data_IF_858455132216
#
_entry.id   IF_858455132216
#
_cell.length_a   1.000
_cell.length_b   1.000
_cell.length_c   1.000
_cell.angle_alpha   90.00
_cell.angle_beta   90.00
_cell.angle_gamma   90.00
#
_symmetry.space_group_name_H-M   'P 1'
#
loop_
_entity.id
_entity.type
_entity.pdbx_description
1 polymer ?
#
# COMPACT_ATOMS: atom_id res chain seq x y z
N UNK A 1 19.85 -7.70 -61.30
CA UNK A 1 19.21 -7.03 -60.47
C UNK A 1 19.02 -8.09 -59.03
N UNK A 2 20.11 -9.42 -59.00
CA UNK A 2 19.88 -9.80 -57.97
C UNK A 2 21.06 -9.56 -56.66
N UNK A 3 22.29 -8.67 -57.21
CA UNK A 3 23.27 -8.74 -56.09
C UNK A 3 23.01 -7.34 -55.13
N UNK A 4 22.18 -5.94 -55.94
CA UNK A 4 21.76 -5.00 -55.19
C UNK A 4 21.15 -5.85 -53.94
N UNK A 5 20.07 -6.36 -54.11
CA UNK A 5 19.15 -6.98 -53.24
C UNK A 5 19.62 -7.85 -52.11
N UNK A 6 21.28 -8.23 -52.37
CA UNK A 6 22.00 -9.11 -51.18
C UNK A 6 22.61 -8.11 -50.76
N UNK A 7 22.78 -7.05 -51.16
CA UNK A 7 23.54 -5.75 -50.39
C UNK A 7 22.43 -4.98 -49.44
N UNK A 8 21.41 -5.08 -49.66
CA UNK A 8 20.25 -4.30 -48.99
C UNK A 8 20.06 -5.46 -47.76
N UNK A 9 20.22 -6.88 -48.16
CA UNK A 9 19.78 -7.60 -47.02
C UNK A 9 20.65 -7.84 -45.81
N UNK A 10 21.74 -7.75 -46.34
CA UNK A 10 23.02 -8.13 -45.52
C UNK A 10 23.32 -6.53 -44.83
N UNK A 11 23.16 -5.40 -45.28
CA UNK A 11 22.87 -4.05 -44.42
C UNK A 11 21.98 -4.13 -43.24
N UNK A 12 20.98 -4.98 -43.78
CA UNK A 12 19.23 -5.15 -42.75
C UNK A 12 19.62 -6.10 -41.64
N UNK A 13 20.59 -7.04 -42.06
CA UNK A 13 20.77 -8.00 -41.47
C UNK A 13 21.49 -7.60 -40.46
N UNK A 14 22.74 -6.45 -40.71
CA UNK A 14 23.43 -6.34 -39.56
C UNK A 14 22.66 -5.07 -38.79
N UNK A 15 21.80 -4.18 -39.49
CA UNK A 15 21.19 -3.04 -38.85
C UNK A 15 20.17 -3.97 -37.32
N UNK A 16 19.44 -5.03 -37.67
CA UNK A 16 18.62 -5.84 -37.03
C UNK A 16 19.77 -6.65 -35.79
N UNK A 17 20.81 -6.68 -36.08
CA UNK A 17 22.23 -7.44 -35.41
C UNK A 17 22.20 -5.95 -34.33
N UNK A 18 22.59 -5.11 -34.67
CA UNK A 18 22.94 -4.29 -34.04
C UNK A 18 22.11 -3.01 -32.88
N UNK A 19 20.62 -3.67 -33.27
CA UNK A 19 19.91 -2.95 -32.81
C UNK A 19 19.60 -4.03 -31.14
N UNK A 20 19.60 -5.57 -31.45
CA UNK A 20 19.21 -6.09 -30.79
C UNK A 20 20.81 -6.27 -29.60
N UNK A 21 22.13 -6.07 -30.30
CA UNK A 21 23.33 -6.06 -29.66
C UNK A 21 22.73 -4.76 -28.32
N UNK A 22 22.07 -3.53 -28.90
CA UNK A 22 21.84 -2.46 -28.36
C UNK A 22 20.41 -2.35 -26.60
N UNK A 23 20.06 -3.97 -26.86
CA UNK A 23 18.63 -3.91 -26.70
C UNK A 23 18.98 -4.53 -25.61
N UNK A 24 19.79 -5.85 -25.76
CA UNK A 24 20.71 -6.93 -24.89
C UNK A 24 21.58 -5.87 -23.90
N UNK A 25 22.73 -5.02 -24.23
CA UNK A 25 23.39 -4.14 -24.29
C UNK A 25 22.15 -2.89 -22.78
N UNK A 26 21.65 -2.84 -23.12
CA UNK A 26 20.94 -1.71 -22.18
C UNK A 26 19.93 -2.42 -21.41
N UNK A 27 19.40 -4.13 -21.59
CA UNK A 27 18.79 -4.65 -20.61
C UNK A 27 20.03 -5.45 -19.32
N UNK A 28 21.36 -5.76 -20.10
CA UNK A 28 22.69 -5.62 -18.89
C UNK A 28 22.90 -4.46 -18.53
N UNK A 29 22.95 -3.40 -18.45
CA UNK A 29 22.74 -2.40 -17.81
C UNK A 29 22.11 -1.60 -16.63
N UNK A 30 20.25 -2.79 -17.26
CA UNK A 30 19.49 -2.45 -15.93
C UNK A 30 20.02 -3.27 -14.68
N UNK A 31 20.63 -2.96 -14.05
CA UNK A 31 20.58 -3.81 -12.68
C UNK A 31 19.39 -4.69 -12.26
N UNK A 32 19.48 -5.53 -12.86
CA UNK A 32 18.27 -6.24 -11.89
C UNK A 32 18.63 -6.37 -10.25
N UNK A 33 17.51 -5.61 -9.16
CA UNK A 33 18.07 -5.26 -7.88
C UNK A 33 18.01 -3.60 -7.97
N UNK A 34 16.88 -2.60 -8.20
CA UNK A 34 16.81 -1.99 -7.13
C UNK A 34 15.07 -2.02 -7.37
N UNK A 35 14.38 -2.60 -6.05
CA UNK A 35 13.03 -2.95 -6.32
C UNK A 35 12.40 -1.18 -5.43
N UNK A 36 12.41 -0.78 -6.85
CA UNK A 36 10.78 0.30 -7.38
C UNK A 36 9.71 -0.42 -6.59
N UNK A 37 8.76 0.13 -6.16
CA UNK A 37 7.69 -0.94 -5.61
C UNK A 37 6.99 -1.36 -6.99
N UNK A 38 6.63 -2.46 -7.05
CA UNK A 38 5.29 -3.08 -7.79
C UNK A 38 4.09 -1.89 -7.33
N UNK A 39 3.53 -1.32 -8.07
CA UNK A 39 2.32 -0.39 -8.15
C UNK A 39 1.29 -1.38 -7.63
N UNK A 40 1.31 -2.81 -7.40
CA UNK A 40 0.17 -3.16 -6.75
C UNK A 40 1.11 -4.26 -5.84
N UNK A 41 0.60 -4.21 -4.30
CA UNK A 41 1.13 -4.66 -3.69
C UNK A 41 1.64 -6.71 -3.07
N UNK A 42 1.66 -7.31 -4.40
CA UNK A 42 2.32 -8.41 -4.60
C UNK A 42 3.11 -9.38 -4.00
N UNK A 43 4.26 -7.93 -3.01
CA UNK A 43 5.52 -8.12 -2.32
C UNK A 43 5.15 -8.24 -0.98
N UNK A 44 3.94 -8.36 -0.57
CA UNK A 44 3.88 -8.45 0.87
C UNK A 44 3.57 -10.41 1.43
N UNK A 45 3.37 -11.17 0.93
CA UNK A 45 3.35 -12.36 1.16
C UNK A 45 4.61 -13.41 1.11
N UNK A 46 5.68 -12.75 2.12
CA UNK A 46 6.31 -13.33 2.63
C UNK A 46 5.87 -14.90 3.72
N UNK A 47 4.94 -14.49 3.99
CA UNK A 47 3.83 -15.40 5.17
C UNK A 47 2.89 -16.46 4.56
N UNK A 48 2.34 -16.69 3.33
CA UNK A 48 1.66 -17.59 3.12
C UNK A 48 2.76 -19.20 2.53
N UNK A 49 3.96 -18.34 1.88
CA UNK A 49 5.03 -19.32 1.72
C UNK A 49 5.12 -20.18 2.82
N UNK A 50 5.57 -19.62 4.10
CA UNK A 50 5.91 -20.07 5.33
C UNK A 50 4.59 -21.17 5.54
N UNK A 51 3.40 -20.82 5.26
CA UNK A 51 2.07 -21.16 6.01
C UNK A 51 2.10 -22.80 5.37
N UNK A 52 2.39 -22.94 3.81
CA UNK A 52 2.68 -23.80 3.35
C UNK A 52 3.26 -24.98 3.61
N UNK A 53 4.80 -24.69 3.60
CA UNK A 53 5.45 -25.76 4.77
C UNK A 53 6.04 -25.66 6.14
N UNK A 54 4.63 -25.15 6.57
CA UNK A 54 4.77 -25.83 8.26
C UNK A 54 3.30 -26.77 8.33
N UNK A 55 2.59 -26.57 7.28
CA UNK A 55 1.30 -27.94 7.35
C UNK A 55 1.76 -28.63 6.74
N UNK A 56 2.76 -28.97 6.26
CA UNK A 56 3.50 -30.31 5.17
C UNK A 56 4.25 -31.16 6.70
N UNK A 57 4.36 -30.32 7.86
CA UNK A 57 5.45 -31.11 8.28
C UNK A 57 5.36 -31.70 10.02
N UNK A 58 3.75 -31.48 10.06
CA UNK A 58 2.88 -32.27 11.40
C UNK A 58 2.38 -33.14 10.90
N UNK A 59 3.08 -34.51 11.32
CA UNK A 59 2.40 -35.74 11.47
C UNK A 59 3.11 -36.11 12.93
N UNK A 60 2.20 -36.05 13.54
CA UNK A 60 1.91 -36.49 15.27
C UNK A 60 2.94 -37.97 15.46
N UNK A 61 3.49 -38.17 17.18
CA UNK A 61 2.61 -37.37 17.95
C UNK A 61 3.50 -37.03 19.43
N UNK A 62 2.69 -36.77 20.51
CA UNK A 62 2.73 -36.79 21.49
C UNK A 62 3.01 -36.53 23.13
N UNK A 63 2.13 -36.45 24.17
CA UNK A 63 2.14 -36.13 25.44
C UNK A 63 3.47 -34.92 26.42
N UNK A 64 3.23 -34.16 26.98
CA UNK A 64 3.46 -34.18 28.56
C UNK A 64 2.64 -32.76 29.38
N UNK A 65 2.07 -33.00 30.43
CA UNK A 65 1.64 -32.05 30.88
C UNK A 65 2.42 -31.45 32.57
N UNK A 66 1.88 -30.20 32.64
CA UNK A 66 2.25 -29.82 33.89
C UNK A 66 3.52 -28.66 33.88
N UNK A 67 3.63 -27.68 34.68
CA UNK A 67 2.71 -26.39 35.71
C UNK A 67 3.67 -26.21 36.75
N UNK A 68 2.49 -25.02 37.01
CA UNK A 68 3.15 -24.18 37.91
C UNK A 68 4.51 -22.53 38.67
N UNK A 69 3.89 -22.08 39.12
CA UNK A 69 4.29 -20.95 39.89
C UNK A 69 4.76 -19.66 39.30
N UNK A 70 3.89 -18.14 39.45
CA UNK A 70 4.58 -17.50 40.43
C UNK A 70 5.30 -17.01 41.03
N UNK A 71 5.91 -15.89 40.78
CA UNK A 71 7.11 -15.02 41.53
C UNK A 71 7.03 -13.97 41.05
N UNK A 72 6.80 -12.97 42.36
CA UNK A 72 6.63 -11.40 42.30
C UNK A 72 7.32 -10.56 42.67
N UNK A 73 7.98 -9.80 41.94
CA UNK A 73 9.07 -8.49 41.88
C UNK A 73 8.18 -7.25 42.13
N UNK A 74 8.20 -6.12 42.86
CA UNK A 74 7.25 -5.28 42.59
C UNK A 74 8.45 -3.48 42.60
N UNK A 75 7.74 -2.72 42.26
CA UNK A 75 8.57 -1.52 42.52
C UNK A 75 9.25 -0.98 41.37
N UNK A 76 8.63 -0.20 40.32
CA UNK A 76 9.12 1.48 39.91
C UNK A 76 7.96 2.41 39.71
N UNK A 77 7.54 2.69 40.41
CA UNK A 77 6.06 3.90 40.78
C UNK A 77 6.45 5.32 40.54
N UNK A 78 5.82 5.31 39.31
CA UNK A 78 6.23 6.94 39.30
C UNK A 78 5.79 7.74 37.78
N UNK A 79 5.95 6.97 36.71
CA UNK A 79 5.68 7.53 35.80
C UNK A 79 4.63 6.75 34.85
N UNK A 80 4.29 5.22 35.13
CA UNK A 80 2.95 4.66 34.60
C UNK A 80 1.67 5.32 34.56
N UNK A 81 1.25 6.36 35.68
CA UNK A 81 -0.11 6.27 36.11
C UNK A 81 -0.92 7.58 35.26
N UNK A 82 0.04 8.22 34.22
CA UNK A 82 -0.91 8.94 33.27
C UNK A 82 -0.78 8.67 32.46
N UNK A 83 -0.47 7.03 31.71
CA UNK A 83 -0.37 6.44 30.79
C UNK A 83 -1.48 5.22 30.66
N UNK A 84 -1.38 4.85 31.73
CA UNK A 84 -2.43 3.78 32.46
C UNK A 84 -4.13 4.28 32.03
N UNK A 85 -4.19 5.80 32.57
CA UNK A 85 -5.55 6.89 33.05
C UNK A 85 -5.90 6.87 31.22
N UNK A 86 -5.04 7.28 30.88
CA UNK A 86 -5.47 7.25 29.08
C UNK A 86 -5.91 5.89 28.26
N UNK A 87 -5.29 4.97 28.76
CA UNK A 87 -5.80 3.21 28.11
C UNK A 87 -6.43 2.93 28.90
N UNK A 88 -7.05 2.84 30.20
CA UNK A 88 -8.01 2.27 30.45
C UNK A 88 -9.37 3.09 29.85
N UNK A 89 -9.40 4.37 29.76
CA UNK A 89 -10.32 5.30 29.18
C UNK A 89 -10.86 4.75 27.85
N UNK A 90 -9.56 4.54 27.21
CA UNK A 90 -10.29 4.04 25.26
C UNK A 90 -10.64 2.72 25.29
N UNK A 91 -10.36 1.72 26.21
CA UNK A 91 -9.96 0.54 26.21
C UNK A 91 -11.86 0.39 26.94
N UNK A 92 -12.84 1.15 27.46
CA UNK A 92 -13.65 1.10 28.42
C UNK A 92 -14.70 1.61 26.62
N UNK A 93 -14.13 2.25 25.79
CA UNK A 93 -14.92 2.62 24.50
C UNK A 93 -15.24 1.50 23.50
N UNK A 94 -14.00 0.91 23.27
CA UNK A 94 -13.79 -0.22 22.30
C UNK A 94 -14.40 -1.45 22.86
N UNK A 95 -14.92 -1.96 23.83
CA UNK A 95 -15.76 -2.45 24.32
C UNK A 95 -17.29 -3.04 23.87
N UNK A 96 -17.51 -1.52 23.81
CA UNK A 96 -18.71 -1.59 23.54
C UNK A 96 -18.97 -1.19 21.93
N UNK A 97 -18.43 -1.48 20.99
CA UNK A 97 -18.12 -1.52 19.26
C UNK A 97 -18.54 -3.04 19.19
N UNK A 98 -19.08 -3.26 18.09
CA UNK A 98 -19.96 -4.57 17.59
C UNK A 98 -18.81 -5.29 17.30
N UNK A 99 -18.74 -6.74 17.57
CA UNK A 99 -17.21 -7.68 17.10
C UNK A 99 -16.96 -7.76 15.31
N UNK A 100 -15.64 -7.40 14.89
CA UNK A 100 -15.32 -7.23 13.50
C UNK A 100 -15.95 -8.56 12.79
N UNK A 101 -16.92 -8.59 11.52
CA UNK A 101 -17.13 -9.36 10.65
C UNK A 101 -16.28 -9.74 9.67
N UNK A 102 -15.03 -10.72 9.86
CA UNK A 102 -14.39 -10.85 8.87
C UNK A 102 -14.76 -11.43 7.74
N UNK A 103 -15.88 -11.60 7.35
CA UNK A 103 -17.03 -11.90 5.89
C UNK A 103 -16.63 -10.78 4.98
N UNK A 104 -16.91 -9.47 6.18
CA UNK A 104 -16.74 -8.60 5.11
C UNK A 104 -15.21 -7.56 5.14
N UNK A 105 -15.47 -7.41 3.88
CA UNK A 105 -14.06 -6.78 3.36
C UNK A 105 -14.54 -5.48 2.86
N UNK A 106 -13.57 -4.93 2.79
CA UNK A 106 -13.80 -2.86 2.24
C UNK A 106 -12.58 -2.90 1.56
N UNK A 107 -12.34 -2.39 0.15
CA UNK A 107 -11.42 -1.65 -0.82
C UNK A 107 -10.97 -0.47 -0.01
N UNK A 108 -9.25 -0.32 0.62
CA UNK A 108 -8.76 1.04 1.53
C UNK A 108 -7.20 1.64 0.52
N UNK A 109 -7.29 2.52 0.33
CA UNK A 109 -6.07 2.48 -0.13
C UNK A 109 -5.11 3.42 0.51
N UNK A 110 -4.33 3.70 0.59
CA UNK A 110 -3.13 4.19 1.25
C UNK A 110 -2.21 5.03 0.43
N UNK A 111 -2.65 5.64 -0.76
CA UNK A 111 -2.07 6.64 -1.91
C UNK A 111 -2.49 8.41 -1.47
N UNK A 112 -2.54 8.72 -0.56
CA UNK A 112 -3.32 10.22 0.01
C UNK A 112 -1.95 10.82 0.51
N UNK A 113 -1.49 11.95 0.27
CA UNK A 113 -0.96 12.76 0.97
C UNK A 113 -0.68 14.28 1.12
N UNK A 114 -0.20 14.50 2.12
CA UNK A 114 -0.43 16.16 2.62
C UNK A 114 0.83 16.69 2.73
N UNK A 115 1.40 18.19 2.90
CA UNK A 115 2.63 18.84 2.85
C UNK A 115 3.14 18.98 4.22
N UNK A 116 2.41 18.37 5.02
CA UNK A 116 3.46 17.96 6.99
C UNK A 116 4.07 16.75 7.01
N UNK A 117 3.03 15.81 6.45
CA UNK A 117 3.79 14.52 6.24
C UNK A 117 4.61 13.74 5.11
N UNK A 118 4.02 14.46 3.86
CA UNK A 118 4.70 14.24 2.34
C UNK A 118 5.83 15.22 1.66
N UNK A 119 5.32 16.67 2.07
CA UNK A 119 6.15 17.73 1.77
C UNK A 119 5.64 18.12 0.56
N UNK A 120 4.41 17.29 -0.06
CA UNK A 120 3.29 17.73 -1.13
C UNK A 120 2.31 17.30 -0.78
N UNK A 121 1.00 17.70 -1.45
CA UNK A 121 -0.30 17.24 -1.66
C UNK A 121 0.09 15.73 -3.07
N UNK A 122 -0.25 14.71 -2.64
CA UNK A 122 0.14 13.56 -3.62
C UNK A 122 -2.12 12.53 -3.28
N UNK A 123 -2.48 12.86 -4.45
CA UNK A 123 -3.92 12.24 -4.69
C UNK A 123 -4.67 13.39 -5.03
N UNK A 124 -4.73 14.00 -3.83
CA UNK A 124 -5.69 15.12 -3.43
C UNK A 124 -5.56 16.47 -4.11
N UNK A 125 -4.17 16.48 -4.88
CA UNK A 125 -4.10 17.41 -6.03
C UNK A 125 -4.34 16.83 -7.72
N UNK A 126 -4.66 15.57 -7.48
CA UNK A 126 -5.21 14.51 -8.81
C UNK A 126 -5.35 16.21 -10.56
N UNK A 127 -4.54 15.58 -11.57
CA UNK A 127 -4.91 16.21 -12.48
C UNK A 127 -6.17 15.60 -12.85
N UNK A 128 -7.04 16.98 -13.43
CA UNK A 128 -8.12 16.64 -14.62
C UNK A 128 -8.36 15.70 -16.02
N UNK A 129 -8.33 14.66 -15.84
CA UNK A 129 -8.18 14.20 -17.06
C UNK A 129 -8.86 14.07 -18.15
N UNK A 130 -8.28 14.36 -18.97
CA UNK A 130 -9.13 14.61 -20.64
C UNK A 130 -9.91 13.90 -20.94
N UNK A 131 -11.03 14.32 -21.98
CA UNK A 131 -11.50 13.58 -22.44
C UNK A 131 -10.87 13.18 -23.92
N UNK A 132 -11.42 11.23 -23.98
CA UNK A 132 -9.81 10.73 -25.33
C UNK A 132 -10.46 11.35 -26.89
N UNK A 133 -11.99 12.13 -26.63
CA UNK A 133 -11.63 12.72 -28.01
C UNK A 133 -11.39 14.40 -27.60
N UNK A 134 -9.75 14.43 -28.30
CA UNK A 134 -9.57 16.21 -27.83
C UNK A 134 -10.28 17.34 -28.52
N UNK A 135 -11.14 17.03 -29.78
CA UNK A 135 -12.31 18.23 -30.03
C UNK A 135 -13.26 18.18 -28.57
N UNK A 136 -13.69 17.28 -27.83
CA UNK A 136 -14.51 17.38 -26.44
C UNK A 136 -13.70 17.55 -25.73
N UNK A 137 -12.72 17.25 -25.35
CA UNK A 137 -11.28 17.95 -24.52
C UNK A 137 -11.18 19.17 -24.17
N UNK A 138 -11.27 19.85 -25.17
CA UNK A 138 -11.38 21.43 -25.80
C UNK A 138 -12.35 22.41 -24.99
N UNK A 139 -13.66 21.86 -24.75
CA UNK A 139 -14.92 22.25 -24.03
C UNK A 139 -14.80 22.23 -22.29
N UNK A 140 -13.57 21.44 -21.62
CA UNK A 140 -13.60 21.36 -20.61
C UNK A 140 -12.28 21.82 -19.80
N UNK A 141 -12.68 22.07 -18.44
CA UNK A 141 -11.20 22.60 -17.45
C UNK A 141 -9.83 21.23 -17.69
N UNK A 142 -8.67 22.11 -17.37
CA UNK A 142 -7.09 20.97 -17.56
C UNK A 142 -7.12 21.90 -16.66
N UNK A 143 -5.83 21.03 -15.79
CA UNK A 143 -4.53 20.95 -14.67
C UNK A 143 -5.02 20.25 -13.87
N UNK A 144 -4.85 20.70 -12.49
CA UNK A 144 -4.84 19.94 -11.27
C UNK A 144 -5.71 20.78 -10.11
N UNK A 145 -6.25 19.93 -9.47
CA UNK A 145 -6.84 20.49 -8.14
C UNK A 145 -5.99 21.19 -7.21
N UNK A 146 -6.19 22.28 -6.58
CA UNK A 146 -5.22 23.05 -5.25
C UNK A 146 -5.85 22.99 -4.09
N UNK A 147 -5.83 21.71 -3.80
CA UNK A 147 -6.02 21.59 -1.91
C UNK A 147 -5.38 22.83 -1.36
N UNK A 148 -5.71 22.97 0.13
CA UNK A 148 -6.99 22.17 0.86
C UNK A 148 -7.91 22.42 0.16
N UNK A 149 -8.52 23.81 -0.66
CA UNK A 149 -9.77 23.91 -0.75
C UNK A 149 -10.66 23.26 -1.86
N UNK A 150 -9.67 22.83 -2.74
CA UNK A 150 -9.74 22.34 -4.04
C UNK A 150 -9.12 21.06 -4.60
N UNK A 151 -9.70 20.01 -3.85
CA UNK A 151 -9.34 18.61 -4.25
C UNK A 151 -10.16 18.08 -4.57
N UNK A 152 -9.49 16.78 -5.48
CA UNK A 152 -9.46 15.85 -6.63
C UNK A 152 -10.63 14.74 -6.01
N UNK A 153 -12.04 15.49 -5.75
CA UNK A 153 -13.45 14.98 -4.88
C UNK A 153 -14.68 15.90 -4.98
N UNK A 154 -15.39 15.22 -5.49
CA UNK A 154 -16.65 15.90 -5.41
C UNK A 154 -17.40 15.70 -4.24
N UNK A 155 -16.54 14.70 -2.92
CA UNK A 155 -17.09 14.73 -2.16
C UNK A 155 -15.46 15.38 -0.58
N UNK A 156 -15.80 16.20 0.44
CA UNK A 156 -14.93 16.75 0.96
C UNK A 156 -15.20 15.84 2.41
N UNK A 157 -13.47 15.31 2.39
CA UNK A 157 -13.29 13.96 4.23
C UNK A 157 -13.52 15.16 4.70
N UNK A 158 -14.16 14.37 6.06
CA UNK A 158 -13.82 14.83 7.63
C UNK A 158 -12.49 15.37 8.49
N UNK A 159 -11.80 14.49 8.06
CA UNK A 159 -10.60 14.23 8.31
C UNK A 159 -9.40 15.23 7.45
N UNK A 160 -10.24 15.89 6.48
CA UNK A 160 -9.57 17.19 5.98
C UNK A 160 -8.86 16.19 4.56
N UNK A 161 -7.91 17.09 3.53
CA UNK A 161 -6.68 16.33 2.63
C UNK A 161 -5.31 15.85 3.67
N UNK A 162 -5.87 14.72 4.05
CA UNK A 162 -4.41 14.05 5.33
C UNK A 162 -3.59 13.29 4.24
N UNK A 163 -2.45 12.79 5.07
CA UNK A 163 -1.54 12.09 4.88
C UNK A 163 -2.34 10.66 4.94
N UNK A 164 -2.09 9.45 4.38
CA UNK A 164 -2.05 8.45 4.68
C UNK A 164 -0.61 7.72 5.42
N UNK A 165 0.23 8.42 5.78
CA UNK A 165 1.49 8.09 6.63
C UNK A 165 1.10 8.70 8.05
N UNK A 166 -0.18 9.43 8.19
CA UNK A 166 -0.36 9.99 9.34
C UNK A 166 -0.31 8.87 10.22
N UNK A 167 0.23 8.96 11.49
CA UNK A 167 -0.34 7.63 12.06
C UNK A 167 -2.15 7.83 13.15
N UNK A 168 -2.30 9.59 13.17
CA UNK A 168 -3.70 9.46 13.74
C UNK A 168 -4.72 9.45 12.67
N UNK A 169 -4.48 9.93 11.72
CA UNK A 169 -5.56 9.25 10.29
C UNK A 169 -5.54 7.61 10.61
N UNK A 170 -4.66 6.75 10.47
CA UNK A 170 -4.50 5.32 10.54
C UNK A 170 -5.57 4.82 11.61
N UNK A 171 -5.34 5.55 12.57
CA UNK A 171 -5.92 5.50 14.07
C UNK A 171 -7.47 5.55 13.88
N UNK A 172 -7.68 6.63 13.67
CA UNK A 172 -9.18 6.98 12.91
C UNK A 172 -9.98 6.24 12.06
N UNK A 173 -9.46 5.83 10.83
CA UNK A 173 -10.06 4.95 9.73
C UNK A 173 -10.17 3.71 10.76
N UNK A 174 -9.33 2.72 11.47
CA UNK A 174 -9.64 1.55 12.07
C UNK A 174 -10.55 2.00 13.22
N UNK A 175 -10.58 2.85 13.83
CA UNK A 175 -12.10 2.96 14.38
C UNK A 175 -13.42 3.06 13.84
N UNK A 176 -13.29 3.74 12.52
CA UNK A 176 -14.31 3.98 11.98
C UNK A 176 -14.45 2.67 10.78
N UNK A 177 -13.77 1.64 10.68
CA UNK A 177 -13.42 0.33 10.09
C UNK A 177 -14.37 -0.55 11.31
N UNK A 178 -13.68 -0.59 12.75
CA UNK A 178 -14.65 -1.36 13.95
C UNK A 178 -15.93 -0.57 13.81
N UNK A 179 -16.47 0.11 13.88
CA UNK A 179 -17.59 0.66 14.54
C UNK A 179 -18.88 0.59 13.17
N UNK A 180 -18.35 0.26 11.56
CA UNK A 180 -19.01 -0.58 10.48
C UNK A 180 -19.12 -1.96 10.77
N UNK A 181 -17.97 -2.40 12.09
CA UNK A 181 -18.46 -3.85 11.92
C UNK A 181 -17.08 -4.35 10.79
N UNK A 182 -16.60 -4.23 10.19
CA UNK A 182 -15.41 -4.20 9.03
C UNK A 182 -14.06 -5.24 9.63
N UNK A 183 -13.91 -6.59 9.18
CA UNK A 183 -12.74 -7.31 9.79
C UNK A 183 -11.80 -7.24 9.32
N UNK A 184 -11.95 -7.10 7.91
CA UNK A 184 -10.65 -7.49 7.01
C UNK A 184 -11.07 -5.91 5.83
N UNK A 185 -9.60 -5.50 5.35
CA UNK A 185 -9.57 -4.53 4.36
C UNK A 185 -8.49 -5.09 3.31
N UNK A 186 -8.44 -4.82 1.99
CA UNK A 186 -7.93 -5.11 0.96
C UNK A 186 -6.94 -3.83 0.58
N UNK A 187 -5.59 -3.67 0.36
CA UNK A 187 -4.48 -2.30 -0.44
C UNK A 187 -4.59 -2.50 -1.62
#
# INVERSE_FOLDING_TARGET
>A
MARFRRRACVILLLFILFICSIMMALKTLRPDRVGIGDPFGLGLFPELQQRTALLENKHNPQNRAKEYSVTHSNNLHGVAVNVVKTSMASVGKLADLPSPNYNFHIFYYTWFGNPQFDGKYIHWNHPLLPHWDPKIANNYPRGRHNPPDDIGSSFYPELGPYSSKDPSVIEAHMKQMRTASIGNNFL
#
